data_IF_464482671605
#
_entry.id   IF_464482671605
#
_cell.length_a   1.000
_cell.length_b   1.000
_cell.length_c   1.000
_cell.angle_alpha   90.00
_cell.angle_beta   90.00
_cell.angle_gamma   90.00
#
_symmetry.space_group_name_H-M   'P 1'
#
loop_
_entity.id
_entity.type
_entity.pdbx_description
1 polymer ?
#
# COMPACT_ATOMS: atom_id res chain seq x y z
N UNK A 1 -15.39 1.67 26.22
CA UNK A 1 -15.26 1.90 25.23
C UNK A 1 -14.12 3.10 25.13
N UNK A 2 -12.81 2.72 24.94
CA UNK A 2 -11.52 3.44 24.71
C UNK A 2 -11.95 4.75 24.68
N UNK A 3 -11.38 6.07 24.25
CA UNK A 3 -11.04 6.97 24.02
C UNK A 3 -9.74 7.17 22.94
N UNK A 4 -10.04 7.11 22.12
CA UNK A 4 -8.51 7.93 21.01
C UNK A 4 -8.22 8.43 21.24
N UNK A 5 -7.03 9.32 21.49
CA UNK A 5 -6.61 10.35 20.77
C UNK A 5 -5.60 10.45 20.50
N UNK A 6 -4.71 11.42 19.94
CA UNK A 6 -3.26 11.76 19.58
C UNK A 6 -2.49 11.22 20.22
N UNK A 7 -2.41 11.13 22.11
CA UNK A 7 -1.63 10.84 22.94
C UNK A 7 -1.69 9.28 23.29
N UNK A 8 -2.66 8.71 22.52
CA UNK A 8 -3.00 7.10 22.86
C UNK A 8 -2.05 6.39 21.98
N UNK A 9 -0.79 5.48 23.24
CA UNK A 9 0.55 4.79 22.28
C UNK A 9 0.05 3.86 21.27
N UNK A 10 0.79 3.48 20.55
CA UNK A 10 0.62 2.04 19.79
C UNK A 10 0.28 0.75 20.96
N UNK A 11 1.29 0.89 22.11
CA UNK A 11 0.93 -0.21 22.87
C UNK A 11 -0.45 -0.40 23.35
N UNK A 12 -0.92 0.87 24.34
CA UNK A 12 -2.29 1.32 24.76
C UNK A 12 -3.09 0.50 23.54
N UNK A 13 -3.17 1.14 22.23
CA UNK A 13 -3.84 0.80 21.06
C UNK A 13 -4.31 -0.78 20.60
N UNK A 14 -3.15 -1.33 20.81
CA UNK A 14 -2.97 -3.02 20.72
C UNK A 14 -3.44 -3.67 21.95
N UNK A 15 -3.43 -3.02 23.09
CA UNK A 15 -4.04 -3.64 24.33
C UNK A 15 -5.74 -3.61 24.32
N UNK A 16 -6.03 -2.65 23.89
CA UNK A 16 -7.62 -2.08 23.62
C UNK A 16 -8.45 -3.58 22.97
N UNK A 17 -9.18 -3.94 24.34
CA UNK A 17 -10.11 -5.48 23.94
C UNK A 17 -10.99 -5.13 22.11
N UNK A 18 -10.76 -3.99 22.18
CA UNK A 18 -12.18 -3.91 20.82
C UNK A 18 -11.38 -3.86 19.91
N UNK A 19 -9.85 -3.62 19.41
CA UNK A 19 -9.28 -4.11 18.41
C UNK A 19 -8.22 -5.40 18.44
N UNK A 20 -8.46 -6.05 19.39
CA UNK A 20 -7.54 -7.22 19.41
C UNK A 20 -7.47 -8.21 18.28
N UNK A 21 -8.54 -8.77 17.44
CA UNK A 21 -8.61 -9.48 16.40
C UNK A 21 -7.71 -8.71 15.35
N UNK A 22 -7.51 -7.50 15.27
CA UNK A 22 -6.44 -6.79 14.11
C UNK A 22 -5.13 -5.98 14.30
N UNK A 23 -5.10 -5.83 16.09
CA UNK A 23 -4.06 -4.93 16.47
C UNK A 23 -2.57 -5.67 16.06
N UNK A 24 -2.27 -6.91 16.15
CA UNK A 24 -0.73 -7.48 15.73
C UNK A 24 -0.61 -7.24 14.05
N UNK A 25 -1.76 -6.37 13.49
CA UNK A 25 -1.87 -5.73 11.95
C UNK A 25 -1.49 -4.58 12.08
N UNK A 26 -1.68 -3.57 12.95
CA UNK A 26 -1.21 -2.37 12.70
C UNK A 26 0.07 -2.15 12.70
N UNK A 27 1.10 -3.14 13.47
CA UNK A 27 2.21 -2.36 12.75
C UNK A 27 3.14 -3.98 13.24
N UNK A 28 3.76 -4.26 12.07
CA UNK A 28 4.17 -6.58 12.18
C UNK A 28 5.68 -6.00 12.72
N UNK A 29 6.54 -6.68 13.20
CA UNK A 29 7.86 -6.58 13.52
C UNK A 29 8.18 -5.47 14.36
N UNK A 30 6.87 -4.97 15.49
CA UNK A 30 7.24 -3.83 16.06
C UNK A 30 8.56 -3.77 16.87
N UNK A 31 9.60 -2.81 16.57
CA UNK A 31 10.31 -2.61 17.89
C UNK A 31 9.89 -1.28 19.52
N UNK A 32 10.73 -1.71 20.45
CA UNK A 32 10.31 -1.53 21.45
C UNK A 32 10.01 0.56 21.47
N UNK A 33 10.80 1.24 20.33
CA UNK A 33 10.49 2.03 19.59
C UNK A 33 9.03 2.64 19.29
N UNK A 34 9.29 1.88 18.36
CA UNK A 34 7.32 1.68 17.94
C UNK A 34 6.14 1.69 18.72
N UNK A 35 6.40 0.79 19.69
CA UNK A 35 5.24 0.80 20.68
C UNK A 35 4.90 1.79 21.71
N UNK A 36 6.30 2.30 22.26
CA UNK A 36 5.93 3.75 23.09
C UNK A 36 5.63 4.87 22.42
N UNK A 37 4.93 4.80 21.06
CA UNK A 37 5.53 6.15 20.24
C UNK A 37 4.03 6.41 20.64
N UNK A 38 3.06 7.71 20.75
CA UNK A 38 2.19 8.30 20.92
C UNK A 38 1.69 8.42 19.17
N UNK A 39 0.21 7.80 18.96
CA UNK A 39 -0.36 7.94 17.62
C UNK A 39 0.07 9.47 16.61
N UNK A 40 0.33 10.36 17.58
CA UNK A 40 0.59 11.71 16.76
C UNK A 40 2.40 11.75 16.00
N UNK A 41 2.87 10.74 16.82
CA UNK A 41 4.54 10.46 16.16
C UNK A 41 3.91 10.00 14.93
N UNK A 42 3.25 9.45 14.41
CA UNK A 42 2.79 8.80 12.91
C UNK A 42 1.40 9.02 12.26
N UNK A 43 1.49 10.73 12.66
CA UNK A 43 0.86 11.68 11.88
C UNK A 43 -0.85 11.80 12.19
N UNK A 44 -1.23 11.61 13.58
CA UNK A 44 -2.94 10.99 13.42
C UNK A 44 -3.60 11.40 12.97
N UNK A 45 -4.16 13.31 12.79
CA UNK A 45 -5.09 13.38 11.86
C UNK A 45 -4.32 13.10 10.66
N UNK A 46 -3.38 13.43 9.78
CA UNK A 46 -2.42 13.17 8.66
C UNK A 46 -3.15 12.03 8.22
N UNK A 47 -3.37 10.89 8.84
CA UNK A 47 -3.24 9.41 8.63
C UNK A 47 -4.71 8.60 8.94
N UNK A 48 -5.55 9.94 9.50
CA UNK A 48 -7.11 9.36 9.45
C UNK A 48 -7.06 8.45 10.60
N UNK A 49 -6.50 7.78 11.37
CA UNK A 49 -6.65 6.98 12.57
C UNK A 49 -7.97 6.88 12.89
N UNK A 50 -8.88 8.41 13.36
CA UNK A 50 -10.18 7.95 14.23
C UNK A 50 -10.86 7.69 13.16
N UNK A 51 -11.02 7.77 11.87
CA UNK A 51 -11.84 6.82 10.83
C UNK A 51 -11.57 5.61 10.78
N UNK A 52 -10.15 5.50 11.00
CA UNK A 52 -9.45 3.89 10.57
C UNK A 52 -9.95 3.28 11.57
N UNK A 53 -9.90 3.54 12.78
CA UNK A 53 -10.38 2.33 14.02
C UNK A 53 -11.90 2.92 14.35
N UNK A 54 -12.84 3.96 13.88
CA UNK A 54 -14.08 3.59 13.71
C UNK A 54 -14.34 2.43 12.86
N UNK A 55 -14.21 2.56 11.61
CA UNK A 55 -13.93 1.63 10.43
C UNK A 55 -14.03 0.02 10.88
N UNK A 56 -13.04 -0.54 11.86
CA UNK A 56 -12.65 -1.61 12.41
C UNK A 56 -13.34 -1.93 13.35
N UNK A 57 -13.75 -1.16 14.37
CA UNK A 57 -15.19 -1.45 15.41
C UNK A 57 -16.29 -1.82 14.87
N UNK A 58 -16.73 -1.14 13.44
CA UNK A 58 -17.77 -1.38 12.79
C UNK A 58 -17.95 -2.90 11.96
N UNK A 59 -17.02 -2.80 11.38
CA UNK A 59 -16.87 -4.14 10.45
C UNK A 59 -16.34 -5.56 11.28
N UNK A 60 -16.11 -5.41 12.91
CA UNK A 60 -15.64 -6.64 14.31
C UNK A 60 -17.05 -6.38 15.13
N UNK A 61 -18.12 -5.49 15.10
CA UNK A 61 -19.29 -5.19 15.39
C UNK A 61 -20.38 -6.41 14.60
N UNK A 62 -20.33 -6.11 13.13
CA UNK A 62 -21.04 -7.30 11.73
C UNK A 62 -20.73 -8.65 12.26
N UNK A 63 -19.52 -9.11 13.04
CA UNK A 63 -18.65 -10.21 13.37
C UNK A 63 -18.74 -10.75 11.91
N UNK A 64 -17.99 -9.93 10.98
CA UNK A 64 -17.49 -9.87 9.42
C UNK A 64 -16.03 -10.50 9.95
N UNK A 65 -15.57 -11.78 9.63
CA UNK A 65 -13.92 -12.06 9.57
C UNK A 65 -13.32 -10.89 8.77
N UNK A 66 -12.48 -10.67 9.25
CA UNK A 66 -10.99 -9.74 9.17
C UNK A 66 -9.87 -9.89 7.97
N UNK A 67 -9.54 -11.18 9.27
CA UNK A 67 -8.55 -12.24 8.71
C UNK A 67 -8.60 -13.24 8.03
N UNK A 68 -7.57 -13.24 7.23
CA UNK A 68 -7.62 -14.67 6.56
C UNK A 68 -6.01 -14.84 6.12
N UNK A 69 -6.02 -16.08 6.12
CA UNK A 69 -4.58 -17.09 5.98
C UNK A 69 -4.31 -17.11 4.17
N UNK A 70 -3.37 -16.60 3.81
CA UNK A 70 -2.76 -17.08 2.25
C UNK A 70 -1.70 -17.85 2.02
N UNK A 71 -2.17 -19.44 1.86
CA UNK A 71 -1.37 -19.79 1.47
C UNK A 71 -0.49 -20.12 2.84
N UNK A 72 0.56 -19.77 2.63
CA UNK A 72 1.49 -19.99 3.83
C UNK A 72 0.84 -19.32 5.12
N UNK A 73 1.37 -19.83 6.55
CA UNK A 73 0.65 -19.92 7.61
C UNK A 73 0.84 -17.84 7.97
N UNK A 74 2.22 -17.32 7.37
CA UNK A 74 3.12 -16.31 7.40
C UNK A 74 2.56 -15.39 7.03
N UNK A 75 1.48 -15.72 6.09
CA UNK A 75 0.87 -14.47 4.56
C UNK A 75 -0.82 -14.49 5.45
N UNK A 76 -1.09 -13.18 5.67
CA UNK A 76 -2.62 -12.19 6.00
C UNK A 76 -2.95 -11.72 5.14
N UNK A 77 -4.41 -11.53 4.95
CA UNK A 77 -5.61 -11.05 4.73
C UNK A 77 -6.35 -10.03 5.34
N UNK A 78 -6.00 -8.58 5.17
CA UNK A 78 -7.47 -7.99 6.21
C UNK A 78 -8.44 -7.88 5.30
N UNK A 79 -9.37 -8.28 5.34
CA UNK A 79 -10.85 -8.30 4.23
C UNK A 79 -11.28 -6.87 4.81
N UNK A 80 -11.71 -5.61 4.36
CA UNK A 80 -12.35 -5.03 4.76
C UNK A 80 -13.24 -4.75 3.58
N UNK A 81 -14.65 -5.23 4.02
CA UNK A 81 -16.13 -4.61 3.14
C UNK A 81 -16.46 -3.26 2.77
N UNK A 82 -16.92 -3.20 1.33
CA UNK A 82 -17.22 -1.96 0.94
C UNK A 82 -18.31 -1.50 1.96
N UNK A 83 -18.42 -0.13 2.25
CA UNK A 83 -20.11 0.02 2.78
C UNK A 83 -21.23 0.43 1.85
N UNK A 84 -21.52 -0.43 2.08
CA UNK A 84 -23.15 -0.15 1.62
C UNK A 84 -24.07 1.02 1.39
N UNK A 85 -24.95 1.41 0.76
CA UNK A 85 -25.78 2.67 0.67
C UNK A 85 -27.21 2.34 1.89
N UNK A 86 -26.79 1.25 2.67
CA UNK A 86 -27.89 0.90 3.77
C UNK A 86 -27.09 0.88 4.82
N UNK A 87 -25.98 0.92 5.42
CA UNK A 87 -25.38 1.51 6.64
C UNK A 87 -25.51 2.83 7.02
N UNK A 88 -26.57 2.65 7.42
CA UNK A 88 -27.47 4.57 8.08
C UNK A 88 -25.95 5.59 8.07
N UNK A 89 -26.33 6.36 7.00
CA UNK A 89 -25.79 7.62 6.40
C UNK A 89 -26.40 8.67 7.18
N UNK A 90 -26.33 8.63 8.63
CA UNK A 90 -26.68 9.82 9.51
C UNK A 90 -25.45 10.30 10.42
N UNK A 91 -24.54 10.73 9.43
CA UNK A 91 -23.60 11.64 9.60
C UNK A 91 -22.92 12.52 8.90
N UNK A 92 -23.48 13.70 8.70
CA UNK A 92 -22.79 14.52 7.71
C UNK A 92 -23.09 14.41 6.07
N UNK A 93 -24.40 15.08 5.43
CA UNK A 93 -25.09 15.42 4.50
C UNK A 93 -23.94 16.18 3.30
N UNK A 94 -22.87 15.84 3.31
CA UNK A 94 -21.62 16.08 2.15
C UNK A 94 -22.23 14.39 1.18
N UNK A 95 -22.68 14.88 0.08
CA UNK A 95 -23.17 13.93 -1.18
C UNK A 95 -21.60 13.96 -1.99
N UNK A 96 -20.97 13.05 -1.95
CA UNK A 96 -19.72 12.51 -2.65
C UNK A 96 -20.64 11.95 -4.16
N UNK A 97 -20.28 12.21 -4.97
CA UNK A 97 -21.56 12.00 -6.34
C UNK A 97 -21.64 10.44 -6.28
N UNK A 98 -23.00 10.17 -6.82
CA UNK A 98 -23.62 8.88 -7.17
C UNK A 98 -22.77 8.91 -8.30
N UNK A 99 -22.14 7.45 -7.84
CA UNK A 99 -22.16 5.64 -8.79
C UNK A 99 -23.66 5.59 -8.79
N UNK A 100 -24.85 5.80 -9.99
CA UNK A 100 -25.54 5.20 -10.09
C UNK A 100 -25.74 3.15 -10.35
N UNK A 101 -25.36 2.85 -9.55
CA UNK A 101 -25.20 1.09 -9.44
C UNK A 101 -25.71 0.78 -8.45
N UNK A 102 -26.84 0.02 -8.66
CA UNK A 102 -27.63 -0.98 -7.84
C UNK A 102 -26.76 -1.68 -6.74
N UNK A 103 -27.03 -1.53 -5.69
CA UNK A 103 -26.46 -2.81 -4.26
C UNK A 103 -27.45 -4.14 -4.46
N UNK A 104 -26.81 -4.88 -5.55
CA UNK A 104 -27.31 -6.14 -6.32
C UNK A 104 -26.16 -6.57 -7.48
N UNK A 105 -24.56 -6.58 -6.77
CA UNK A 105 -23.75 -7.28 -7.98
C UNK A 105 -23.11 -6.61 -6.99
N UNK A 106 -21.39 -8.01 -7.70
CA UNK A 106 -20.51 -8.02 -7.33
C UNK A 106 -19.43 -6.58 -7.75
N UNK A 107 -18.63 -6.34 -7.10
CA UNK A 107 -18.09 -4.59 -6.61
C UNK A 107 -16.25 -4.78 -7.25
N UNK A 108 -15.79 -3.83 -8.11
CA UNK A 108 -14.28 -4.24 -8.13
C UNK A 108 -13.98 -3.87 -6.86
N UNK A 109 -12.22 -4.18 -6.82
CA UNK A 109 -11.58 -4.29 -5.22
C UNK A 109 -10.63 -3.86 -5.94
N UNK A 110 -9.76 -3.84 -4.56
CA UNK A 110 -8.38 -2.87 -4.20
C UNK A 110 -7.52 -3.81 -3.63
N UNK A 111 -6.36 -4.14 -3.52
CA UNK A 111 -5.59 -4.75 -2.59
C UNK A 111 -4.47 -3.69 -2.69
N UNK A 112 -4.03 -3.61 -0.85
CA UNK A 112 -3.36 -2.61 -0.71
C UNK A 112 -2.08 -3.17 -0.28
N UNK A 113 -1.23 -3.00 -0.26
CA UNK A 113 0.21 -3.05 0.13
C UNK A 113 1.07 -2.08 1.00
N UNK A 114 1.02 -2.31 2.09
CA UNK A 114 1.61 -1.16 3.15
C UNK A 114 3.65 -1.38 3.03
N UNK A 115 3.66 -0.04 3.07
CA UNK A 115 5.43 -0.23 3.21
C UNK A 115 5.98 -0.86 4.61
N UNK A 116 7.23 -0.22 4.40
CA UNK A 116 8.19 -0.70 5.94
C UNK A 116 9.44 -1.17 5.15
N UNK A 117 9.88 -0.67 4.08
CA UNK A 117 11.52 -0.99 3.89
C UNK A 117 11.57 -2.66 3.60
N UNK A 118 10.23 -3.53 3.52
CA UNK A 118 10.60 -4.71 3.62
C UNK A 118 10.97 -5.55 4.41
N UNK A 119 10.83 -4.31 6.06
CA UNK A 119 11.74 -5.18 7.02
C UNK A 119 10.39 -5.32 7.99
N UNK A 120 9.14 -4.53 7.69
CA UNK A 120 8.09 -4.93 8.14
C UNK A 120 6.68 -4.09 7.45
N UNK A 121 5.75 -4.37 8.05
CA UNK A 121 4.39 -3.85 7.42
C UNK A 121 3.97 -2.24 8.27
N UNK A 122 3.53 -0.98 7.52
CA UNK A 122 2.98 -0.25 8.28
C UNK A 122 1.29 -0.08 8.16
N UNK A 123 0.68 -1.27 8.30
CA UNK A 123 -0.07 -1.74 8.50
C UNK A 123 -1.62 -0.79 8.92
N UNK A 124 -1.36 -0.41 9.88
CA UNK A 124 -2.72 0.83 10.38
C UNK A 124 -2.57 2.20 9.66
N UNK A 125 -1.04 2.85 9.03
CA UNK A 125 -1.28 4.22 8.07
C UNK A 125 -1.63 3.78 6.85
N UNK A 126 -0.69 2.71 6.19
CA UNK A 126 -0.41 2.60 4.67
C UNK A 126 -1.86 1.52 4.41
N UNK A 127 -2.35 0.86 5.35
CA UNK A 127 -2.93 -0.29 5.57
C UNK A 127 -4.45 -0.02 5.70
N UNK A 128 -4.85 0.24 6.99
CA UNK A 128 -6.61 -0.61 7.49
C UNK A 128 -6.85 1.45 7.24
N UNK A 129 -6.20 2.49 7.55
CA UNK A 129 -6.28 3.89 7.30
C UNK A 129 -6.94 4.24 5.73
N UNK A 130 -6.16 3.46 4.58
CA UNK A 130 -6.02 3.54 3.53
C UNK A 130 -7.82 2.79 2.82
N UNK A 131 -7.22 1.41 3.57
CA UNK A 131 -8.49 0.58 3.32
C UNK A 131 -10.05 1.08 3.80
N UNK A 132 -9.93 2.10 4.85
CA UNK A 132 -11.26 2.93 5.07
C UNK A 132 -11.72 3.33 4.40
N UNK A 133 -10.88 4.58 4.07
CA UNK A 133 -11.04 5.21 2.56
C UNK A 133 -11.79 4.70 1.70
N UNK A 134 -11.10 3.44 1.20
CA UNK A 134 -11.33 3.04 -0.29
C UNK A 134 -12.91 1.98 -0.06
N UNK A 135 -13.44 1.56 0.96
CA UNK A 135 -14.69 1.76 1.43
C UNK A 135 -15.63 2.45 1.45
N UNK A 136 -16.01 3.56 2.00
CA UNK A 136 -16.39 4.72 1.70
C UNK A 136 -16.33 4.96 0.28
N UNK A 137 -15.45 4.88 -0.60
CA UNK A 137 -15.52 5.34 -1.61
C UNK A 137 -16.28 3.89 -2.54
N UNK A 138 -17.05 3.03 -2.31
CA UNK A 138 -17.21 1.57 -2.32
C UNK A 138 -16.96 0.63 -2.77
N UNK A 139 -15.31 0.51 -2.57
CA UNK A 139 -14.59 -0.87 -3.16
C UNK A 139 -14.30 -1.44 -1.58
N UNK A 140 -14.66 -2.84 -1.90
CA UNK A 140 -13.74 -3.53 -0.87
C UNK A 140 -12.54 -3.74 -0.90
N UNK A 141 -11.74 -3.82 0.32
CA UNK A 141 -10.19 -3.27 0.26
C UNK A 141 -9.43 -4.11 1.26
N UNK A 142 -8.71 -5.27 0.54
CA UNK A 142 -7.93 -6.63 0.71
C UNK A 142 -6.44 -6.13 1.81
N UNK A 143 -5.92 -5.52 2.95
CA UNK A 143 -4.82 -5.64 3.02
C UNK A 143 -3.56 -6.63 2.87
N UNK A 144 -2.71 -6.82 2.29
CA UNK A 144 -2.29 -7.70 2.40
C UNK A 144 -0.81 -7.80 3.01
N UNK A 145 -0.81 -8.55 4.19
CA UNK A 145 0.43 -8.94 4.94
C UNK A 145 1.63 -10.00 4.22
N UNK A 146 2.12 -9.21 3.61
CA UNK A 146 3.26 -9.87 2.39
C UNK A 146 4.34 -10.37 3.65
N UNK A 147 5.43 -11.58 3.40
CA UNK A 147 6.55 -11.98 4.26
C UNK A 147 7.79 -10.63 3.77
N UNK A 148 8.10 -10.97 4.71
CA UNK A 148 9.40 -9.47 5.24
C UNK A 148 9.85 -10.26 6.26
N UNK A 149 11.42 -9.08 6.40
CA UNK A 149 12.32 -9.23 7.51
C UNK A 149 13.61 -10.09 7.14
N UNK A 150 13.53 -10.78 6.08
CA UNK A 150 14.59 -11.98 5.16
C UNK A 150 15.68 -11.18 4.02
N UNK A 151 16.87 -11.77 4.11
CA UNK A 151 17.59 -11.27 3.08
C UNK A 151 18.24 -12.65 2.51
N UNK A 152 17.95 -12.96 1.19
CA UNK A 152 17.26 -12.06 -0.02
C UNK A 152 15.44 -12.46 0.37
N UNK A 153 14.96 -11.23 0.44
CA UNK A 153 13.54 -11.76 0.37
C UNK A 153 12.56 -11.88 -0.61
N UNK A 154 12.82 -11.11 -1.65
CA UNK A 154 12.50 -11.30 -3.09
C UNK A 154 13.06 -12.79 -3.90
N UNK A 155 11.76 -12.99 -4.58
CA UNK A 155 10.59 -13.20 -4.96
C UNK A 155 9.54 -12.97 -3.77
N UNK A 156 9.98 -13.90 -2.58
CA UNK A 156 8.15 -13.66 -1.88
C UNK A 156 7.44 -13.03 -1.75
N UNK A 157 7.56 -11.52 -1.44
CA UNK A 157 6.31 -10.66 -1.68
C UNK A 157 5.51 -10.83 -2.86
N UNK A 158 6.08 -10.81 -3.82
CA UNK A 158 5.46 -10.94 -5.12
C UNK A 158 4.42 -12.38 -5.26
N UNK A 159 5.02 -13.61 -4.84
CA UNK A 159 4.52 -14.64 -4.72
C UNK A 159 3.13 -14.38 -4.05
N UNK A 160 3.39 -13.88 -2.59
CA UNK A 160 2.53 -13.72 -1.49
C UNK A 160 1.35 -12.63 -1.64
N UNK A 161 1.63 -11.83 -3.47
CA UNK A 161 0.85 -10.93 -3.82
C UNK A 161 -0.13 -11.97 -4.43
N UNK A 162 0.29 -12.74 -5.70
CA UNK A 162 -0.14 -13.56 -6.56
C UNK A 162 -1.05 -14.40 -5.67
N UNK A 163 -0.85 -15.32 -4.77
CA UNK A 163 -1.44 -16.22 -3.65
C UNK A 163 -2.65 -15.23 -3.08
N UNK A 164 -2.80 -14.08 -2.55
CA UNK A 164 -3.90 -13.48 -2.16
C UNK A 164 -4.67 -13.23 -3.82
N UNK A 165 -4.61 -12.76 -4.55
CA UNK A 165 -5.59 -12.50 -5.54
C UNK A 165 -5.53 -13.39 -5.90
N UNK A 166 -5.22 -14.40 -6.22
CA UNK A 166 -5.70 -16.14 -6.34
C UNK A 166 -7.16 -16.35 -5.36
N UNK A 167 -6.83 -16.25 -4.52
CA UNK A 167 -7.55 -16.21 -3.30
C UNK A 167 -9.19 -15.81 -3.27
N UNK A 168 -8.50 -14.28 -3.64
CA UNK A 168 -9.76 -13.39 -3.96
C UNK A 168 -11.21 -13.68 -4.65
N UNK A 169 -10.23 -13.97 -6.15
CA UNK A 169 -10.85 -14.30 -7.33
C UNK A 169 -11.28 -15.98 -7.21
N UNK A 170 -10.82 -16.36 -6.45
CA UNK A 170 -11.21 -18.03 -5.70
C UNK A 170 -13.17 -17.99 -5.09
N UNK A 171 -12.40 -17.29 -3.74
CA UNK A 171 -13.76 -16.89 -2.92
C UNK A 171 -14.31 -15.52 -3.51
N UNK A 172 -14.72 -15.12 -4.78
CA UNK A 172 -15.15 -13.70 -5.09
C UNK A 172 -16.67 -13.92 -4.63
N UNK A 173 -17.42 -14.64 -4.38
CA UNK A 173 -18.62 -15.03 -3.90
C UNK A 173 -18.90 -14.43 -2.81
N UNK A 174 -18.20 -14.89 -1.86
CA UNK A 174 -17.84 -14.65 -0.47
C UNK A 174 -17.36 -13.33 -0.30
N UNK A 175 -16.74 -12.53 -0.93
CA UNK A 175 -16.25 -11.54 -0.85
C UNK A 175 -17.41 -10.15 -1.60
N UNK A 176 -17.69 -10.84 -2.15
CA UNK A 176 -19.01 -9.80 -3.38
C UNK A 176 -18.35 -9.33 -4.02
N UNK A 177 -16.81 -9.49 -4.81
CA UNK A 177 -16.00 -8.77 -5.77
C UNK A 177 -16.54 -9.55 -7.11
N UNK A 178 -16.10 -9.06 -8.17
CA UNK A 178 -16.12 -8.58 -9.60
C UNK A 178 -14.76 -9.54 -9.67
N UNK A 179 -14.93 -10.89 -10.70
CA UNK A 179 -13.18 -11.46 -11.18
C UNK A 179 -12.83 -10.43 -11.74
N UNK A 180 -11.46 -10.72 -11.58
CA UNK A 180 -10.46 -9.89 -12.42
C UNK A 180 -10.76 -8.08 -12.63
N UNK A 181 -11.39 -7.48 -11.72
CA UNK A 181 -11.58 -6.61 -11.91
C UNK A 181 -11.23 -5.50 -10.27
N UNK A 182 -9.51 -5.81 -10.32
CA UNK A 182 -8.73 -4.97 -9.52
C UNK A 182 -8.19 -4.13 -9.22
N UNK A 183 -7.80 -3.35 -8.63
CA UNK A 183 -6.09 -2.45 -8.23
C UNK A 183 -5.57 -3.07 -7.53
N UNK A 184 -4.33 -2.64 -7.62
CA UNK A 184 -3.08 -2.85 -6.37
C UNK A 184 -2.44 -1.62 -5.94
N UNK A 185 -2.55 -1.13 -5.01
CA UNK A 185 -2.43 0.02 -4.08
C UNK A 185 -1.08 -0.24 -3.26
N UNK A 186 0.00 0.41 -3.31
CA UNK A 186 1.39 0.23 -2.99
C UNK A 186 2.05 1.44 -2.26
N UNK A 187 2.86 1.40 -0.92
CA UNK A 187 3.51 2.72 -0.37
C UNK A 187 4.52 1.95 0.07
N UNK A 188 5.44 2.97 -0.42
CA UNK A 188 7.14 2.74 -0.39
C UNK A 188 7.62 1.55 -1.10
N UNK A 189 8.07 0.44 0.11
CA UNK A 189 8.43 -0.62 -0.52
C UNK A 189 6.88 -1.66 -0.85
N UNK A 190 5.98 -1.47 -0.28
CA UNK A 190 4.96 -1.76 -0.92
C UNK A 190 4.47 -1.16 -2.17
N UNK A 191 4.82 -0.41 -2.23
CA UNK A 191 4.82 0.62 -3.92
C UNK A 191 5.77 -0.42 -4.32
N UNK A 192 7.17 -1.03 -4.28
CA UNK A 192 7.84 -1.21 -5.24
C UNK A 192 6.58 -2.77 -5.45
N UNK A 193 6.86 -3.56 -4.23
CA UNK A 193 5.47 -4.68 -4.52
C UNK A 193 4.57 -4.25 -5.82
N UNK A 194 3.75 -3.43 -5.55
CA UNK A 194 2.57 -2.88 -6.56
C UNK A 194 2.95 -2.35 -7.90
N UNK A 195 4.35 -1.52 -8.10
CA UNK A 195 4.85 -1.76 -9.46
C UNK A 195 5.27 -2.97 -10.21
N UNK A 196 6.02 -4.39 -9.11
CA UNK A 196 6.52 -5.14 -9.69
C UNK A 196 5.38 -6.10 -10.50
N UNK A 197 4.15 -5.64 -9.86
CA UNK A 197 2.64 -6.83 -10.31
C UNK A 197 2.64 -6.18 -11.50
N UNK A 198 2.96 -5.31 -12.17
CA UNK A 198 2.59 -4.37 -13.54
C UNK A 198 3.91 -5.07 -14.45
N UNK A 199 4.94 -5.74 -14.11
CA UNK A 199 6.04 -6.21 -14.77
C UNK A 199 6.32 -7.93 -15.64
N UNK A 200 7.36 -7.63 -16.60
CA UNK A 200 6.95 -9.03 -17.36
C UNK A 200 7.48 -9.88 -16.76
N UNK A 201 8.13 -9.52 -16.37
CA UNK A 201 9.43 -10.29 -15.78
C UNK A 201 8.38 -11.29 -13.90
N UNK A 202 7.80 -10.45 -13.37
CA UNK A 202 7.43 -10.97 -12.45
C UNK A 202 5.75 -10.49 -11.80
N UNK A 203 5.13 -9.71 -12.65
CA UNK A 203 3.94 -9.36 -12.71
C UNK A 203 2.96 -10.32 -12.77
N UNK A 204 1.51 -9.83 -12.51
CA UNK A 204 -0.03 -10.75 -13.35
C UNK A 204 0.35 -11.74 -14.00
N UNK A 205 1.17 -10.95 -15.23
CA UNK A 205 1.38 -12.68 -16.59
C UNK A 205 2.02 -13.02 -16.52
N UNK A 206 3.18 -13.19 -15.34
CA UNK A 206 3.91 -14.38 -15.14
C UNK A 206 2.96 -15.48 -14.53
N UNK A 207 2.13 -14.98 -13.20
CA UNK A 207 1.53 -15.89 -12.40
C UNK A 207 0.37 -16.33 -13.12
N UNK A 208 -0.08 -16.00 -14.38
CA UNK A 208 -1.33 -15.97 -15.39
C UNK A 208 -2.61 -15.73 -14.59
N UNK A 209 -2.39 -14.67 -13.96
CA UNK A 209 -3.77 -13.85 -13.33
C UNK A 209 -4.32 -12.39 -14.03
N UNK A 210 -5.68 -12.12 -13.73
CA UNK A 210 -5.93 -10.46 -14.77
C UNK A 210 -4.80 -9.75 -14.59
N UNK A 211 -5.02 -8.94 -15.61
CA UNK A 211 -4.33 -7.78 -15.66
C UNK A 211 -4.70 -6.33 -14.60
N UNK A 212 -4.64 -6.27 -13.61
CA UNK A 212 -5.11 -4.75 -12.54
C UNK A 212 -5.42 -3.79 -13.31
N UNK A 213 -6.50 -3.67 -13.14
CA UNK A 213 -7.59 -2.34 -13.74
C UNK A 213 -6.90 -0.79 -13.48
N UNK A 214 -5.73 -0.75 -12.56
CA UNK A 214 -4.65 0.27 -12.25
C UNK A 214 -3.85 0.10 -11.37
N UNK A 215 -2.79 0.86 -11.05
CA UNK A 215 -1.91 0.22 -9.81
C UNK A 215 -1.93 1.87 -9.69
N UNK A 216 -2.20 2.16 -8.06
CA UNK A 216 -1.80 2.96 -7.44
C UNK A 216 -1.08 2.95 -6.24
N UNK A 217 0.48 4.26 -6.72
CA UNK A 217 1.72 3.85 -6.50
C UNK A 217 2.05 4.76 -5.40
N UNK A 218 1.93 5.09 -3.86
CA UNK A 218 2.38 5.98 -2.93
C UNK A 218 4.00 6.06 -2.93
N UNK A 219 4.82 7.09 -3.53
CA UNK A 219 6.45 7.19 -3.31
C UNK A 219 7.15 6.50 -3.19
N UNK A 220 7.07 5.51 -4.30
CA UNK A 220 7.79 3.90 -4.87
C UNK A 220 8.93 4.26 -4.97
N UNK A 221 9.66 2.80 -4.00
CA UNK A 221 10.59 2.51 -4.83
C UNK A 221 11.12 2.15 -5.96
N UNK A 222 11.13 2.70 -6.64
CA UNK A 222 10.51 1.79 -7.80
C UNK A 222 11.95 1.68 -8.86
N UNK A 223 12.82 2.70 -8.83
CA UNK A 223 14.37 1.89 -9.32
C UNK A 223 15.55 1.70 -8.46
N UNK A 224 16.08 0.29 -8.19
CA UNK A 224 17.28 0.05 -7.58
C UNK A 224 18.74 1.22 -8.04
N UNK A 225 18.91 1.17 -9.27
CA UNK A 225 19.48 2.23 -9.81
C UNK A 225 19.79 3.45 -8.89
N UNK A 226 19.08 4.28 -8.76
CA UNK A 226 18.90 5.34 -7.82
C UNK A 226 18.76 5.41 -6.08
N UNK A 227 18.89 3.79 -5.71
CA UNK A 227 19.17 3.92 -4.28
C UNK A 227 20.48 3.60 -3.75
N UNK A 228 21.28 2.94 -4.81
CA UNK A 228 22.70 2.63 -5.64
C UNK A 228 23.26 3.83 -5.60
N UNK A 229 22.72 4.67 -6.20
CA UNK A 229 23.61 6.19 -6.22
C UNK A 229 23.47 6.86 -5.64
N UNK A 230 22.16 6.70 -4.40
CA UNK A 230 22.30 7.13 -2.99
C UNK A 230 22.85 6.83 -2.20
N UNK A 231 23.26 5.87 -2.31
CA UNK A 231 23.68 4.97 -1.37
C UNK A 231 25.32 5.08 -1.53
N UNK A 232 26.14 5.43 -2.86
CA UNK A 232 27.39 5.87 -3.40
C UNK A 232 27.44 7.03 -3.40
N UNK A 233 26.21 7.55 -3.22
CA UNK A 233 27.22 9.47 -2.88
C UNK A 233 26.96 9.60 -1.25
N UNK A 234 25.77 9.23 -0.77
CA UNK A 234 26.13 9.00 0.81
C UNK A 234 27.54 8.69 1.56
N UNK A 235 28.39 7.49 0.86
CA UNK A 235 29.26 7.51 1.45
C UNK A 235 30.77 8.09 0.79
N UNK A 236 30.45 8.65 -0.22
CA UNK A 236 31.50 9.62 -0.85
C UNK A 236 31.46 11.28 -0.25
N UNK A 237 30.33 11.43 0.37
CA UNK A 237 30.35 12.07 1.34
C UNK A 237 30.55 12.03 2.91
N UNK A 238 31.07 11.29 3.27
CA UNK A 238 31.74 10.43 3.97
C UNK A 238 30.74 10.32 5.44
N UNK A 239 29.44 9.97 4.63
CA UNK A 239 28.31 9.19 5.96
C UNK A 239 28.86 8.07 6.54
N UNK A 240 28.21 7.96 7.69
CA UNK A 240 28.70 6.63 8.63
C UNK A 240 27.42 5.41 7.97
N UNK A 241 28.28 4.10 8.70
CA UNK A 241 27.46 2.69 8.23
C UNK A 241 25.78 3.17 8.63
N UNK A 242 25.58 3.76 9.83
CA UNK A 242 24.43 3.44 10.27
C UNK A 242 23.32 4.72 9.84
N UNK A 243 23.74 6.26 9.25
CA UNK A 243 22.81 7.05 8.62
C UNK A 243 23.03 6.00 7.09
N UNK A 244 23.70 5.11 6.63
CA UNK A 244 23.42 4.46 5.05
C UNK A 244 22.78 3.48 5.72
N UNK A 245 22.35 2.90 7.00
CA UNK A 245 21.84 1.28 7.03
C UNK A 245 20.95 0.96 6.48
N UNK A 246 19.48 2.31 6.21
CA UNK A 246 18.50 1.93 5.93
C UNK A 246 18.43 1.37 4.93
N UNK A 247 18.84 1.85 3.67
CA UNK A 247 19.27 2.25 2.17
C UNK A 247 19.83 0.77 1.79
N UNK A 248 21.14 0.74 2.77
CA UNK A 248 21.62 -0.54 2.20
C UNK A 248 20.85 -1.78 3.01
N UNK A 249 20.39 -1.64 4.12
CA UNK A 249 19.25 -3.15 4.59
C UNK A 249 17.97 -3.21 3.48
N UNK A 250 17.56 -2.26 2.64
CA UNK A 250 16.55 -2.09 1.72
C UNK A 250 17.46 -2.87 0.55
N UNK A 251 18.20 -2.44 -0.24
CA UNK A 251 19.03 -3.26 -1.03
C UNK A 251 19.42 -5.02 -0.88
N UNK A 252 20.22 -4.89 0.40
CA UNK A 252 19.58 -6.32 0.63
C UNK A 252 18.70 -7.45 0.84
N UNK A 253 17.91 -7.00 1.31
CA UNK A 253 16.41 -7.81 0.90
C UNK A 253 16.25 -7.62 -0.66
N UNK A 254 16.48 -6.82 -1.20
CA UNK A 254 16.17 -6.94 -2.90
C UNK A 254 17.05 -7.70 -3.41
N UNK A 255 18.08 -8.13 -3.22
CA UNK A 255 19.44 -8.54 -4.04
C UNK A 255 20.18 -9.19 -3.29
N UNK A 256 19.82 -9.62 -1.65
CA UNK A 256 20.48 -10.30 -1.26
C UNK A 256 21.67 -9.28 -0.49
N UNK A 257 22.67 -10.10 0.49
CA UNK A 257 24.42 -9.55 0.96
C UNK A 257 24.98 -9.25 0.26
N UNK A 258 24.69 -9.99 -1.06
CA UNK A 258 25.89 -9.85 -1.73
C UNK A 258 25.58 -9.14 -3.49
N UNK A 259 24.38 -8.19 -2.87
CA UNK A 259 23.82 -7.50 -4.25
C UNK A 259 25.19 -6.80 -4.83
N UNK A 260 24.99 -7.01 -6.69
CA UNK A 260 25.17 -6.04 -6.97
C UNK A 260 24.61 -5.05 -7.61
N UNK A 261 24.57 -3.92 -8.27
CA UNK A 261 23.93 -2.57 -9.20
C UNK A 261 23.19 -3.51 -10.40
N UNK A 262 23.68 -4.68 -11.21
CA UNK A 262 23.55 -5.32 -12.14
C UNK A 262 22.41 -6.52 -11.52
N UNK A 263 22.36 -6.93 -10.35
CA UNK A 263 21.82 -8.26 -9.95
C UNK A 263 20.04 -7.55 -9.48
N UNK A 264 20.35 -5.81 -8.83
CA UNK A 264 19.50 -5.33 -8.39
C UNK A 264 18.61 -5.09 -9.33
N UNK A 265 18.58 -4.97 -10.76
CA UNK A 265 18.06 -4.70 -11.91
C UNK A 265 16.61 -5.62 -12.47
N UNK A 266 16.94 -6.76 -11.94
CA UNK A 266 16.02 -8.09 -12.19
C UNK A 266 14.33 -7.45 -10.95
N UNK A 267 14.84 -6.74 -9.91
CA UNK A 267 13.96 -5.61 -9.43
C UNK A 267 13.18 -4.25 -9.26
N UNK A 268 14.04 -3.82 -10.95
CA UNK A 268 13.84 -2.40 -11.21
C UNK A 268 12.81 -2.00 -12.16
N UNK A 269 11.78 -1.51 -12.01
CA UNK A 269 10.54 -1.82 -12.97
C UNK A 269 10.96 -0.87 -14.72
N UNK A 270 11.67 0.30 -14.17
CA UNK A 270 12.11 0.98 -15.78
C UNK A 270 12.88 -0.56 -16.64
N UNK A 271 13.16 -1.02 -16.29
CA UNK A 271 13.91 -2.75 -17.42
C UNK A 271 13.00 -3.92 -17.57
N UNK A 272 11.90 -3.75 -17.28
CA UNK A 272 10.79 -4.70 -17.12
C UNK A 272 9.37 -4.41 -17.27
N UNK A 273 9.02 -3.21 -17.83
CA UNK A 273 8.17 -2.30 -17.81
C UNK A 273 7.93 -2.91 -19.54
N UNK A 274 6.80 -2.86 -20.70
CA UNK A 274 6.69 -2.86 -21.57
C UNK A 274 5.24 -2.21 -22.16
N UNK A 275 4.42 -2.45 -23.07
CA UNK A 275 3.08 -1.38 -23.34
C UNK A 275 2.33 -2.13 -22.96
N UNK A 276 2.20 -3.64 -22.42
CA UNK A 276 1.09 -3.95 -21.45
C UNK A 276 1.42 -3.50 -19.98
N UNK A 277 1.76 -2.35 -19.44
CA UNK A 277 1.97 -2.44 -17.97
C UNK A 277 0.45 -1.88 -18.15
N UNK A 278 -0.32 -2.11 -16.33
CA UNK A 278 -1.31 -1.20 -16.19
C UNK A 278 -1.61 -0.23 -16.02
N UNK A 279 -2.11 0.83 -16.57
CA UNK A 279 -2.66 2.50 -15.54
C UNK A 279 -2.03 2.65 -14.51
N UNK A 280 -1.72 3.91 -14.37
CA UNK A 280 -0.81 4.27 -13.20
C UNK A 280 -1.35 5.81 -12.64
N UNK A 281 -1.39 5.60 -11.32
CA UNK A 281 -1.80 6.67 -10.64
C UNK A 281 -0.27 6.69 -9.42
N UNK A 282 0.16 7.94 -9.52
CA UNK A 282 1.74 7.93 -8.96
C UNK A 282 1.37 9.22 -8.07
N UNK A 283 2.04 9.23 -6.82
CA UNK A 283 2.08 10.00 -5.84
C UNK A 283 3.55 10.08 -5.43
N UNK A 284 4.28 10.99 -5.15
CA UNK A 284 5.17 11.45 -4.34
C UNK A 284 5.65 13.08 -3.89
N UNK A 285 6.06 13.08 -2.95
CA UNK A 285 6.34 14.41 -2.49
C UNK A 285 8.40 14.83 -2.40
N UNK A 286 8.74 15.87 -2.86
CA UNK A 286 9.79 16.13 -3.26
C UNK A 286 10.64 16.47 -2.17
N UNK A 287 10.25 16.61 -1.08
CA UNK A 287 10.65 16.45 0.37
C UNK A 287 11.20 15.40 0.80
N UNK A 288 10.34 14.09 0.44
CA UNK A 288 10.51 12.84 0.71
C UNK A 288 12.22 12.68 1.14
N UNK A 289 12.16 12.51 2.36
CA UNK A 289 14.06 12.04 3.20
C UNK A 289 14.06 10.47 2.86
N UNK A 290 13.48 9.76 2.08
CA UNK A 290 13.31 8.39 2.69
C UNK A 290 14.00 7.83 1.30
N UNK A 291 12.66 7.83 0.49
CA UNK A 291 12.60 7.51 -0.91
C UNK A 291 12.88 8.72 -1.47
N UNK A 292 14.05 8.45 -2.53
CA UNK A 292 14.30 9.94 -3.59
C UNK A 292 13.76 9.80 -4.45
N UNK A 293 13.18 11.49 -4.47
CA UNK A 293 12.21 11.34 -5.86
C UNK A 293 12.50 11.18 -7.31
N UNK A 294 13.70 10.61 -7.53
CA UNK A 294 14.34 10.69 -8.91
C UNK A 294 13.51 8.99 -9.01
N UNK A 295 13.21 8.46 -8.10
CA UNK A 295 12.60 6.97 -7.89
C UNK A 295 11.34 7.24 -8.51
N UNK A 296 10.49 8.06 -8.42
CA UNK A 296 9.52 8.54 -9.35
C UNK A 296 9.80 9.03 -10.87
N UNK A 297 10.99 9.86 -10.59
CA UNK A 297 10.84 10.54 -12.08
C UNK A 297 11.10 8.96 -13.29
N UNK A 298 11.88 8.28 -12.56
CA UNK A 298 12.11 7.05 -13.16
C UNK A 298 11.14 6.64 -13.87
N UNK A 299 10.75 6.09 -13.05
CA UNK A 299 8.95 5.71 -13.54
C UNK A 299 8.04 6.31 -14.23
N UNK A 300 7.91 8.05 -13.95
CA UNK A 300 7.40 8.17 -14.78
C UNK A 300 7.72 8.48 -16.05
N UNK A 301 9.06 8.67 -16.40
CA UNK A 301 9.53 8.56 -17.94
C UNK A 301 9.34 7.13 -18.45
N UNK A 302 9.74 5.90 -18.32
CA UNK A 302 9.18 4.47 -18.21
C UNK A 302 7.86 4.41 -18.64
N UNK A 303 6.98 5.19 -18.30
CA UNK A 303 5.91 5.13 -18.26
C UNK A 303 5.06 5.90 -19.65
N UNK A 304 6.11 7.08 -19.91
CA UNK A 304 5.84 7.98 -20.55
C UNK A 304 6.40 7.30 -21.94
N UNK A 305 7.44 6.80 -22.27
CA UNK A 305 7.77 5.67 -23.42
C UNK A 305 7.69 4.59 -23.78
N UNK A 306 6.23 4.15 -22.75
CA UNK A 306 5.70 2.82 -22.94
C UNK A 306 4.42 3.09 -23.79
N UNK A 307 3.57 4.66 -23.11
CA UNK A 307 2.28 5.08 -23.55
C UNK A 307 1.25 4.47 -23.06
N UNK A 308 1.91 3.95 -21.55
CA UNK A 308 0.85 3.77 -20.64
C UNK A 308 -0.24 4.86 -19.80
N UNK A 309 -1.15 5.02 -19.89
CA UNK A 309 -2.47 5.98 -19.42
C UNK A 309 -1.66 5.92 -17.80
N UNK A 310 -1.35 7.18 -17.35
CA UNK A 310 -0.79 7.51 -16.24
C UNK A 310 -1.30 8.96 -15.47
N UNK A 311 -1.67 9.30 -14.69
CA UNK A 311 -1.56 10.35 -13.70
C UNK A 311 -0.72 10.32 -12.53
N UNK A 312 -0.06 11.32 -12.19
CA UNK A 312 0.42 11.86 -11.07
C UNK A 312 0.20 12.97 -10.26
N UNK A 313 0.56 13.10 -8.86
CA UNK A 313 0.70 13.99 -8.37
C UNK A 313 2.03 13.97 -7.30
N UNK A 314 2.54 15.22 -7.52
CA UNK A 314 4.23 15.25 -7.19
C UNK A 314 3.98 16.69 -6.21
N UNK A 315 3.84 16.53 -5.03
CA UNK A 315 3.86 17.77 -4.18
C UNK A 315 4.76 18.27 -3.79
N UNK A 316 5.24 19.21 -3.49
CA UNK A 316 6.00 20.36 -2.96
C UNK A 316 6.90 19.96 -1.68
N UNK A 317 6.10 19.13 -0.72
CA UNK A 317 5.75 18.56 0.96
C UNK A 317 4.65 18.00 1.24
N UNK A 318 5.04 17.69 1.72
CA UNK A 318 4.48 16.16 2.87
C UNK A 318 5.14 14.84 3.06
N UNK A 319 6.64 14.87 3.10
CA UNK A 319 7.22 13.68 3.70
C UNK A 319 7.29 12.39 2.81
N UNK A 320 7.78 11.34 3.95
CA UNK A 320 7.57 9.81 3.58
C UNK A 320 6.31 9.55 4.80
N UNK A 321 5.64 8.91 4.01
CA UNK A 321 4.49 7.74 5.60
C UNK A 321 3.44 8.41 5.74
N UNK A 322 2.63 9.07 4.89
CA UNK A 322 1.61 10.42 4.87
C UNK A 322 0.38 9.59 4.41
N UNK A 323 0.31 8.12 4.54
CA UNK A 323 -1.13 7.39 4.24
C UNK A 323 -1.64 8.11 3.40
N UNK A 324 -3.61 8.47 3.78
CA UNK A 324 -4.68 9.18 3.34
C UNK A 324 -4.13 10.45 3.13
N UNK A 325 -2.86 11.15 3.75
CA UNK A 325 -2.59 12.20 3.01
C UNK A 325 -3.22 13.94 3.74
N UNK A 326 -3.91 13.55 4.98
CA UNK A 326 -5.30 14.31 5.41
C UNK A 326 -4.20 16.10 5.87
N UNK A 327 -4.59 16.97 5.34
CA UNK A 327 -4.21 18.38 6.02
C UNK A 327 -2.48 18.76 5.09
N UNK A 328 -2.86 17.79 4.27
CA UNK A 328 -1.45 17.93 3.59
C UNK A 328 -1.57 17.94 2.13
N UNK A 329 -1.13 18.50 0.79
CA UNK A 329 -1.06 18.36 -0.76
C UNK A 329 -1.13 17.61 -0.91
N UNK A 330 -1.29 16.67 -0.65
CA UNK A 330 -1.65 14.89 -0.55
C UNK A 330 -3.38 14.62 -0.43
N UNK A 331 -3.65 15.49 -0.01
CA UNK A 331 -5.10 15.12 0.82
C UNK A 331 -6.08 14.98 -0.67
N UNK A 332 -6.93 14.52 -0.52
CA UNK A 332 -8.38 13.63 -1.54
C UNK A 332 -7.38 12.86 -2.68
N UNK A 333 -5.87 12.36 -2.76
CA UNK A 333 -5.30 11.66 -3.61
C UNK A 333 -6.35 10.22 -4.04
N UNK A 334 -7.17 9.29 -3.14
CA UNK A 334 -7.48 8.37 -2.90
C UNK A 334 -9.40 8.76 -4.00
N UNK A 335 -9.41 9.75 -3.70
CA UNK A 335 -10.79 10.14 -4.51
C UNK A 335 -10.41 10.48 -5.69
N UNK A 336 -9.17 10.98 -6.44
CA UNK A 336 -8.64 11.31 -7.42
C UNK A 336 -7.94 9.81 -8.53
N UNK A 337 -7.47 8.84 -7.45
CA UNK A 337 -6.96 7.39 -7.98
C UNK A 337 -8.26 7.02 -7.97
N UNK A 338 -9.38 6.75 -7.68
CA UNK A 338 -11.11 6.00 -7.61
C UNK A 338 -11.50 6.69 -8.87
N UNK A 339 -11.49 7.88 -9.51
CA UNK A 339 -11.49 8.51 -10.48
C UNK A 339 -10.70 8.42 -11.70
N UNK A 340 -9.56 8.31 -11.32
CA UNK A 340 -8.75 7.79 -12.76
C UNK A 340 -8.85 6.53 -13.06
N UNK A 341 -9.05 5.47 -11.88
CA UNK A 341 -9.44 4.13 -12.56
C UNK A 341 -10.76 4.10 -13.13
N UNK A 342 -12.12 4.50 -12.60
CA UNK A 342 -12.86 4.71 -13.30
C UNK A 342 -13.49 5.08 -15.17
N UNK A 343 -12.38 6.06 -15.09
CA UNK A 343 -11.82 6.52 -16.76
C UNK A 343 -11.11 5.27 -17.12
N UNK A 344 -10.63 4.46 -16.68
CA UNK A 344 -9.83 3.57 -17.19
C UNK A 344 -10.77 2.09 -17.48
N UNK A 345 -12.11 1.74 -17.12
CA UNK A 345 -12.85 1.33 -17.08
C UNK A 345 -14.52 1.18 -18.22
N UNK A 346 -14.16 2.59 -18.86
CA UNK A 346 -14.69 3.16 -19.53
C UNK A 346 -14.20 3.05 -21.34
#
# INVERSE_FOLDING_TARGET
>A
MHQITENTTIGELCGYEEYRPVSDYFFTNMTEDVWENPLKHYGYEKCGFEEALERVRTILAEKIPMVYNVGAEEVKLIYMPAIGENADNKADGKTVGKADNKVDGSLPYVVVCPGGAYARQWGLIEGIAVGAVWNRLGYPAFILYYRTAQKPLLPKPIDDLAAAIRMIEERAEEFRVEKGNYAVAGFSAGGHLAAEWGTTNHGWSHYGLPKPGALFLAYPSASNDVFCDALEQAKAAGASEAQMASGRNYLERVGGPDFTRESLREYSIEYHMDDSYPPVYLLACKDDPVVPIESSYVLLKALEDHHIPHQSRIAETGGHSFGVGNHTQMHGWLEEAAGFWEMQRR
#
